data_IF_855334664272
#
_entry.id   IF_855334664272
#
_cell.length_a   1.000
_cell.length_b   1.000
_cell.length_c   1.000
_cell.angle_alpha   90.00
_cell.angle_beta   90.00
_cell.angle_gamma   90.00
#
_symmetry.space_group_name_H-M   'P 1'
#
loop_
_entity.id
_entity.type
_entity.pdbx_description
1 polymer ?
#
# COMPACT_ATOMS: atom_id res chain seq x y z
N UNK A 1 10.84 -8.33 17.54
CA UNK A 1 9.46 -8.61 17.06
C UNK A 1 10.67 -10.89 17.31
N UNK A 2 9.80 -11.60 17.27
CA UNK A 2 10.51 -13.05 17.19
C UNK A 2 10.63 -13.35 16.05
N UNK A 3 12.01 -14.42 16.24
CA UNK A 3 12.84 -14.72 14.66
C UNK A 3 11.55 -15.56 13.88
N UNK A 4 10.69 -15.87 14.88
CA UNK A 4 9.40 -16.81 14.27
C UNK A 4 8.29 -16.11 13.33
N UNK A 5 8.71 -14.85 13.46
CA UNK A 5 7.50 -14.13 13.02
C UNK A 5 7.88 -13.34 11.99
N UNK A 6 9.56 -13.43 11.56
CA UNK A 6 10.05 -12.75 10.55
C UNK A 6 10.07 -13.92 9.01
N UNK A 7 10.39 -15.15 9.99
CA UNK A 7 10.12 -16.18 8.92
C UNK A 7 8.95 -16.13 8.29
N UNK A 8 7.79 -16.31 8.83
CA UNK A 8 6.46 -16.11 8.33
C UNK A 8 5.88 -14.96 7.30
N UNK A 9 6.54 -13.65 7.96
CA UNK A 9 6.12 -12.48 6.56
C UNK A 9 6.61 -12.62 5.78
N UNK A 10 8.40 -13.30 5.38
CA UNK A 10 9.05 -13.94 4.36
C UNK A 10 8.02 -14.40 3.21
N UNK A 11 7.36 -15.59 4.25
CA UNK A 11 6.29 -16.96 3.43
C UNK A 11 5.48 -15.67 2.80
N UNK A 12 4.71 -14.55 3.57
CA UNK A 12 3.78 -14.22 2.75
C UNK A 12 4.01 -12.90 2.16
N UNK A 13 5.36 -12.92 1.69
CA UNK A 13 5.68 -11.97 0.99
C UNK A 13 5.03 -12.10 -0.78
N UNK A 14 5.30 -13.59 -1.31
CA UNK A 14 4.07 -13.76 -2.55
C UNK A 14 2.43 -13.35 -2.40
N UNK A 15 1.87 -13.48 -1.34
CA UNK A 15 0.70 -13.41 -0.91
C UNK A 15 0.42 -11.58 -1.13
N UNK A 16 1.33 -11.45 -0.47
CA UNK A 16 1.40 -9.75 -0.42
C UNK A 16 1.82 -9.40 -1.91
N UNK A 17 2.53 -9.26 -2.80
CA UNK A 17 2.61 -9.34 -4.07
C UNK A 17 1.39 -9.61 -5.21
N UNK A 18 1.23 -10.38 -4.90
CA UNK A 18 -0.31 -10.67 -5.39
C UNK A 18 -1.77 -10.08 -5.17
N UNK A 19 -1.78 -9.34 -3.77
CA UNK A 19 -2.70 -8.81 -3.35
C UNK A 19 -2.49 -7.39 -4.10
N UNK A 20 -1.47 -7.25 -3.87
CA UNK A 20 -0.95 -5.43 -4.57
C UNK A 20 -1.32 -5.68 -5.92
N UNK A 21 -1.04 -7.11 -6.52
CA UNK A 21 -1.03 -6.76 -8.25
C UNK A 21 -2.75 -6.63 -8.81
N UNK A 22 -3.70 -7.02 -7.40
CA UNK A 22 -4.54 -7.09 -7.92
C UNK A 22 -5.54 -5.86 -7.59
N UNK A 23 -4.71 -4.97 -6.53
CA UNK A 23 -4.79 -3.25 -6.26
C UNK A 23 -4.62 -2.80 -7.78
N UNK A 24 -3.62 -3.06 -8.49
CA UNK A 24 -2.90 -2.38 -9.51
C UNK A 24 -3.96 -2.38 -11.12
N UNK A 25 -4.33 -3.94 -11.31
CA UNK A 25 -5.12 -4.54 -12.01
C UNK A 25 -6.29 -3.46 -12.26
N UNK A 26 -6.76 -3.35 -10.79
CA UNK A 26 -8.30 -2.78 -10.49
C UNK A 26 -7.91 -1.18 -10.84
N UNK A 27 -7.26 -0.38 -10.44
CA UNK A 27 -6.91 0.84 -10.67
C UNK A 27 -6.34 1.39 -12.12
N UNK A 28 -6.16 0.53 -12.92
CA UNK A 28 -5.96 0.12 -14.20
C UNK A 28 -7.55 0.23 -15.04
N UNK A 29 -8.07 -0.64 -14.81
CA UNK A 29 -9.56 -0.96 -15.14
C UNK A 29 -10.09 0.36 -14.85
N UNK A 30 -10.00 1.03 -14.14
CA UNK A 30 -10.63 2.11 -13.64
C UNK A 30 -10.22 3.50 -14.51
N UNK A 31 -8.58 3.50 -14.34
CA UNK A 31 -8.40 4.72 -15.66
C UNK A 31 -8.53 4.41 -17.20
N UNK A 32 -8.81 3.25 -17.56
CA UNK A 32 -8.84 2.93 -19.06
C UNK A 32 -10.36 3.33 -19.03
N UNK A 33 -11.44 3.20 -18.11
CA UNK A 33 -12.78 3.39 -18.23
C UNK A 33 -13.17 4.97 -18.17
N UNK A 34 -12.10 5.69 -17.14
CA UNK A 34 -12.08 6.81 -17.63
C UNK A 34 -11.52 8.15 -18.23
N UNK A 35 -10.41 7.74 -18.70
CA UNK A 35 -9.55 8.65 -19.60
C UNK A 35 -9.81 7.96 -20.66
N UNK A 36 -10.17 8.62 -22.02
CA UNK A 36 -9.86 8.33 -23.26
C UNK A 36 -8.40 8.90 -23.72
N UNK A 37 -7.69 7.56 -24.66
CA UNK A 37 -6.38 7.53 -24.91
C UNK A 37 -5.44 7.18 -23.91
N UNK A 38 -5.58 6.47 -22.93
CA UNK A 38 -4.83 6.12 -21.92
C UNK A 38 -3.76 6.13 -22.26
N UNK A 39 -3.25 6.66 -22.19
CA UNK A 39 -1.49 5.44 -21.77
C UNK A 39 -0.88 4.71 -20.70
N UNK A 40 -1.39 3.42 -20.79
CA UNK A 40 -0.87 2.14 -19.67
C UNK A 40 0.43 2.57 -19.35
N UNK A 41 1.21 2.83 -20.04
CA UNK A 41 3.08 3.39 -18.87
C UNK A 41 2.69 4.26 -18.15
N UNK A 42 2.18 5.20 -18.11
CA UNK A 42 1.98 6.34 -17.49
C UNK A 42 0.62 5.99 -16.43
N UNK A 43 -0.12 5.36 -16.57
CA UNK A 43 -1.19 5.36 -15.90
C UNK A 43 -0.53 4.01 -15.27
N UNK A 44 0.33 3.01 -15.14
CA UNK A 44 1.29 2.27 -14.53
C UNK A 44 1.94 3.20 -13.59
N UNK A 45 2.59 4.01 -13.89
CA UNK A 45 3.53 5.12 -13.34
C UNK A 45 2.84 5.53 -12.21
N UNK A 46 2.09 6.13 -12.24
CA UNK A 46 0.56 6.98 -11.08
C UNK A 46 0.03 6.03 -10.19
N UNK A 47 -0.04 5.11 -10.68
CA UNK A 47 -0.90 4.15 -9.70
C UNK A 47 0.07 3.18 -8.82
N UNK A 48 1.18 3.10 -9.32
CA UNK A 48 2.84 2.62 -8.49
C UNK A 48 2.44 3.81 -7.19
N UNK A 49 3.17 4.91 -7.44
CA UNK A 49 3.34 5.95 -6.92
C UNK A 49 2.44 6.58 -6.23
N UNK A 50 1.12 6.30 -6.60
CA UNK A 50 -0.09 6.45 -5.33
C UNK A 50 0.20 5.51 -4.16
N UNK A 51 0.29 4.08 -4.84
CA UNK A 51 -0.21 2.85 -3.72
C UNK A 51 1.56 3.10 -2.90
N UNK A 52 2.44 3.45 -3.06
CA UNK A 52 3.46 3.63 -2.30
C UNK A 52 3.15 4.78 -1.41
N UNK A 53 2.75 6.03 -1.69
CA UNK A 53 2.30 7.10 -0.98
C UNK A 53 1.06 6.97 0.28
N UNK A 54 -0.33 6.26 -0.89
CA UNK A 54 -0.87 5.40 0.78
C UNK A 54 -0.65 4.65 1.69
N UNK A 55 0.64 4.04 1.79
CA UNK A 55 1.15 3.21 2.15
C UNK A 55 1.95 4.25 3.79
N UNK A 56 3.09 5.00 2.80
CA UNK A 56 3.51 5.86 3.81
C UNK A 56 2.48 6.53 4.42
N UNK A 57 1.52 7.28 3.96
CA UNK A 57 0.68 7.87 4.92
C UNK A 57 -0.16 6.78 6.51
N UNK A 58 -0.07 5.31 5.39
CA UNK A 58 -0.78 4.85 6.63
C UNK A 58 -0.09 4.50 7.79
N UNK A 59 1.18 4.16 7.83
CA UNK A 59 2.29 3.98 8.33
C UNK A 59 2.28 5.28 9.28
N UNK A 60 2.22 6.51 8.47
CA UNK A 60 2.60 7.94 9.38
C UNK A 60 1.51 8.51 10.21
N UNK A 61 0.15 7.94 9.62
CA UNK A 61 -0.85 8.13 10.85
C UNK A 61 -1.08 6.91 11.82
N UNK A 62 -0.38 5.76 11.69
CA UNK A 62 -0.12 4.43 12.42
C UNK A 62 0.37 5.07 13.76
N UNK A 63 1.65 5.69 13.54
CA UNK A 63 2.51 6.23 14.70
C UNK A 63 2.21 7.34 15.30
N UNK A 64 1.04 8.24 14.50
CA UNK A 64 0.60 9.49 15.15
C UNK A 64 -0.32 9.46 16.12
N UNK A 65 -1.60 7.69 16.16
CA UNK A 65 -2.10 7.45 16.98
C UNK A 65 -1.29 6.96 18.19
N UNK A 66 -0.32 5.88 17.86
CA UNK A 66 0.28 5.73 18.94
C UNK A 66 0.99 6.62 19.76
N UNK A 67 1.40 7.44 19.64
CA UNK A 67 2.34 8.72 20.18
C UNK A 67 0.77 9.35 21.18
N UNK A 68 -0.20 9.73 20.77
CA UNK A 68 -1.04 10.70 21.57
C UNK A 68 -2.14 9.08 22.31
N UNK A 69 -1.67 8.32 22.55
CA UNK A 69 -1.91 7.48 23.39
C UNK A 69 -1.43 7.35 24.16
N UNK A 70 -0.05 7.68 24.41
CA UNK A 70 1.00 7.74 25.43
C UNK A 70 0.96 8.47 26.33
N UNK A 71 0.01 10.29 25.21
CA UNK A 71 0.76 11.25 26.53
C UNK A 71 -0.28 11.45 27.49
N UNK A 72 -1.26 10.66 28.01
CA UNK A 72 -3.02 10.39 29.00
C UNK A 72 -2.66 9.83 30.12
N UNK A 73 -1.48 9.95 30.67
CA UNK A 73 -1.08 8.91 31.96
C UNK A 73 -0.31 10.46 32.80
N UNK A 74 -0.56 11.67 33.28
CA UNK A 74 -0.41 12.18 34.64
C UNK A 74 -1.55 12.06 35.97
#
# INVERSE_FOLDING_TARGET
MSAVQNIEIERYHDQITEDIRQVVERYREIMAWDVPDNDTVEADRLIFQAIHNAVVDIETNSKKAEATHNDGCE
#
